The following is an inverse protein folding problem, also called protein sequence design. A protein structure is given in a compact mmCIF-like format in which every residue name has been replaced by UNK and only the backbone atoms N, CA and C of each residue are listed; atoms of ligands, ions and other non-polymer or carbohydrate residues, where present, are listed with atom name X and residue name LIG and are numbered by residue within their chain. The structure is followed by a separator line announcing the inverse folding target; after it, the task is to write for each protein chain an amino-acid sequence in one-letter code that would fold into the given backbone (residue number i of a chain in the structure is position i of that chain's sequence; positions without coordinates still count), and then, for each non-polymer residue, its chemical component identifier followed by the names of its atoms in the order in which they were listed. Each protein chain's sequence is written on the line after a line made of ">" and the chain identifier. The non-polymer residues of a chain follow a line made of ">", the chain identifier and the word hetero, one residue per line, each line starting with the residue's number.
data_IF_078190668535
#
_entry.id   IF_078190668535
#
_cell.length_a   1.000
_cell.length_b   1.000
_cell.length_c   1.000
_cell.angle_alpha   90.00
_cell.angle_beta   90.00
_cell.angle_gamma   90.00
#
_symmetry.space_group_name_H-M   'P 1'
#
loop_
_entity.id
_entity.type
_entity.pdbx_description
1 polymer ?
#
# COMPACT_ATOMS: atom_id res chain seq x y z
N UNK A 1 8.32 -4.22 -13.48
CA UNK A 1 7.32 -3.40 -14.16
C UNK A 1 6.78 -2.26 -13.11
N UNK A 2 6.73 -0.80 -13.00
CA UNK A 2 6.03 0.23 -12.02
C UNK A 2 4.55 -0.08 -11.55
N UNK A 3 3.35 -0.48 -12.78
CA UNK A 3 2.56 -0.42 -13.18
C UNK A 3 1.84 1.02 -13.85
N UNK A 4 0.70 1.86 -13.28
CA UNK A 4 0.20 2.59 -14.05
C UNK A 4 0.84 4.21 -13.13
N UNK A 5 1.71 3.60 -11.92
CA UNK A 5 1.50 4.67 -11.36
C UNK A 5 2.85 5.35 -11.60
N UNK A 6 3.95 3.98 -12.36
CA UNK A 6 4.96 4.51 -13.15
C UNK A 6 4.83 5.40 -14.71
N UNK A 7 3.79 5.90 -14.58
CA UNK A 7 3.31 5.96 -16.04
C UNK A 7 2.92 7.51 -15.96
N UNK A 8 2.85 8.05 -14.28
CA UNK A 8 1.79 9.40 -14.04
C UNK A 8 3.32 10.32 -13.27
N UNK A 9 3.91 9.29 -12.46
CA UNK A 9 5.08 9.79 -11.62
C UNK A 9 6.38 9.87 -12.32
N UNK A 10 7.19 11.25 -12.58
CA UNK A 10 8.22 11.41 -12.95
C UNK A 10 9.53 10.54 -12.05
N UNK A 11 9.10 10.97 -10.87
CA UNK A 11 10.28 10.47 -9.96
C UNK A 11 9.76 8.89 -8.91
N UNK A 12 8.66 8.02 -10.16
CA UNK A 12 8.56 6.96 -9.35
C UNK A 12 9.19 6.00 -9.15
N UNK A 13 9.08 5.33 -7.60
CA UNK A 13 10.47 4.46 -7.21
C UNK A 13 10.17 3.15 -7.12
N UNK A 14 10.09 2.14 -7.33
CA UNK A 14 9.53 0.52 -6.82
C UNK A 14 10.43 0.32 -5.19
N UNK A 15 9.53 0.36 -4.34
CA UNK A 15 9.98 0.35 -2.90
C UNK A 15 9.13 -0.84 -2.51
N UNK A 16 10.43 -2.13 -2.58
CA UNK A 16 9.46 -3.42 -1.96
C UNK A 16 8.59 -3.29 -0.41
N UNK A 17 9.33 -2.50 0.39
CA UNK A 17 8.69 -2.38 2.12
C UNK A 17 7.45 -1.70 1.74
N UNK A 18 6.80 -0.87 0.86
CA UNK A 18 5.68 -0.45 0.22
C UNK A 18 4.62 -1.26 -0.14
N UNK A 19 5.44 -2.40 -0.75
CA UNK A 19 4.24 -3.28 -1.41
C UNK A 19 4.09 -4.67 -0.34
N UNK A 20 4.66 -5.15 0.74
CA UNK A 20 5.27 -5.72 2.02
C UNK A 20 3.71 -4.56 2.34
N UNK A 21 4.07 -3.88 2.99
CA UNK A 21 3.27 -3.09 3.79
C UNK A 21 1.54 -3.05 3.50
N UNK A 22 1.57 -2.57 1.94
CA UNK A 22 0.50 -2.92 1.45
C UNK A 22 -0.50 -3.99 1.13
N UNK A 23 0.88 -5.17 1.13
CA UNK A 23 -0.36 -6.71 1.07
C UNK A 23 -0.85 -6.91 2.72
N UNK A 24 0.11 -6.50 3.64
CA UNK A 24 -0.45 -6.50 4.98
C UNK A 24 -1.36 -6.25 5.23
N UNK A 25 -1.77 -4.98 4.40
CA UNK A 25 -2.93 -3.93 5.37
C UNK A 25 -3.79 -4.46 4.60
N UNK A 26 -3.50 -5.23 3.00
CA UNK A 26 -4.81 -5.67 2.50
C UNK A 26 -5.59 -6.83 3.58
N UNK A 27 -4.92 -7.86 3.78
CA UNK A 27 -4.69 -9.18 4.19
C UNK A 27 -6.08 -8.51 5.39
N UNK A 28 -4.99 -7.84 6.40
CA UNK A 28 -5.82 -7.09 7.78
C UNK A 28 -7.02 -6.83 7.65
N UNK A 29 -7.51 -5.67 6.41
CA UNK A 29 -8.76 -4.98 6.51
C UNK A 29 -9.63 -6.21 5.51
N UNK A 30 -9.37 -7.16 4.87
CA UNK A 30 -10.38 -7.90 3.93
C UNK A 30 -10.41 -9.15 5.25
N UNK A 31 -9.75 -9.03 6.02
CA UNK A 31 -9.79 -9.86 7.31
C UNK A 31 -10.90 -9.72 8.63
N UNK A 32 -10.88 -8.29 8.37
CA UNK A 32 -10.99 -7.94 9.80
C UNK A 32 -10.60 -7.73 10.99
N UNK A 33 -9.15 -7.80 10.83
CA UNK A 33 -8.01 -7.86 11.22
C UNK A 33 -7.49 -7.04 12.19
N UNK A 34 -6.97 -6.41 13.21
CA UNK A 34 -5.66 -5.91 13.47
C UNK A 34 -4.19 -5.92 12.90
N UNK A 35 -3.62 -5.11 12.82
CA UNK A 35 -2.34 -5.14 12.09
C UNK A 35 -1.40 -3.69 13.08
N UNK A 36 -0.40 -3.93 13.26
CA UNK A 36 0.98 -2.93 13.65
C UNK A 36 1.53 -3.24 12.92
N UNK A 37 2.16 -2.25 12.40
CA UNK A 37 2.99 -1.81 11.16
C UNK A 37 4.47 -0.56 11.36
N UNK A 38 5.66 -1.11 11.96
CA UNK A 38 6.73 -0.31 11.79
C UNK A 38 7.53 -0.20 10.60
N UNK A 39 6.96 1.16 10.46
CA UNK A 39 7.96 1.95 8.55
C UNK A 39 8.70 2.77 8.94
N UNK A 40 9.59 2.80 7.81
CA UNK A 40 10.86 4.10 7.99
C UNK A 40 10.24 5.35 7.64
N UNK A 41 10.97 6.58 7.50
CA UNK A 41 10.75 7.46 6.75
C UNK A 41 11.14 7.42 5.17
N UNK A 42 10.08 7.81 4.66
CA UNK A 42 10.54 7.62 2.92
C UNK A 42 10.16 6.43 2.06
N UNK A 43 9.44 5.65 3.16
CA UNK A 43 9.34 4.58 2.43
C UNK A 43 7.64 4.48 1.84
N UNK A 44 6.95 5.40 2.09
CA UNK A 44 5.21 5.78 1.24
C UNK A 44 4.32 4.94 2.02
N UNK A 45 4.91 5.14 3.23
CA UNK A 45 3.44 4.42 3.82
C UNK A 45 1.80 4.94 3.29
N UNK A 46 1.59 6.05 3.22
CA UNK A 46 0.43 6.87 3.29
C UNK A 46 -0.68 6.17 1.70
N UNK A 47 0.39 6.03 0.90
CA UNK A 47 0.02 5.04 -0.37
C UNK A 47 -0.26 3.75 -0.09
N UNK A 48 1.05 3.08 0.44
CA UNK A 48 0.70 1.16 1.48
C UNK A 48 -0.80 1.41 1.91
N UNK A 49 -1.31 2.37 2.92
CA UNK A 49 -2.29 2.20 3.76
C UNK A 49 -3.22 3.04 2.94
N UNK A 50 -3.36 4.01 2.60
CA UNK A 50 -4.84 4.62 1.56
C UNK A 50 -5.21 3.87 0.23
N UNK A 51 -4.13 3.70 -0.67
CA UNK A 51 -4.94 2.10 -1.37
C UNK A 51 -5.69 1.10 -1.36
N UNK A 52 -5.00 0.20 -0.16
CA UNK A 52 -5.92 -0.61 -0.06
C UNK A 52 -7.29 -0.39 0.35
N UNK A 53 -7.51 0.59 1.69
CA UNK A 53 -8.44 1.06 2.27
C UNK A 53 -9.42 1.43 1.38
N UNK A 54 -9.19 2.23 0.46
CA UNK A 54 -10.22 2.58 -0.88
C UNK A 54 -10.68 1.38 -1.85
N UNK A 55 -9.51 0.34 -1.87
CA UNK A 55 -9.90 -0.94 -3.00
C UNK A 55 -10.93 -1.93 -2.20
N UNK A 56 -10.56 -1.76 -0.80
CA UNK A 56 -11.25 -3.03 0.08
C UNK A 56 -12.57 -2.67 0.60
N UNK A 57 -12.81 -1.24 0.80
CA UNK A 57 -14.02 -0.85 0.50
C UNK A 57 -14.95 -0.26 -0.38
N UNK A 58 -14.23 -0.90 -1.61
CA UNK A 58 -15.03 -0.94 -2.80
C UNK A 58 -15.97 -2.44 -3.21
N UNK A 59 -14.96 -2.97 -2.81
CA UNK A 59 -15.45 -4.69 -2.73
C UNK A 59 -16.59 -4.70 -1.76
N UNK A 60 -16.77 -4.58 -0.84
CA UNK A 60 -18.46 -4.29 0.12
C UNK A 60 -20.00 -3.25 -0.70
#
# INVERSE_FOLDING_TARGET
>A
MGGPFSQYFESYEHRVEQVEMLKAVTDALSTGRHLMVEAGTGVGKSFAYLVPVCAVRSAE
#
